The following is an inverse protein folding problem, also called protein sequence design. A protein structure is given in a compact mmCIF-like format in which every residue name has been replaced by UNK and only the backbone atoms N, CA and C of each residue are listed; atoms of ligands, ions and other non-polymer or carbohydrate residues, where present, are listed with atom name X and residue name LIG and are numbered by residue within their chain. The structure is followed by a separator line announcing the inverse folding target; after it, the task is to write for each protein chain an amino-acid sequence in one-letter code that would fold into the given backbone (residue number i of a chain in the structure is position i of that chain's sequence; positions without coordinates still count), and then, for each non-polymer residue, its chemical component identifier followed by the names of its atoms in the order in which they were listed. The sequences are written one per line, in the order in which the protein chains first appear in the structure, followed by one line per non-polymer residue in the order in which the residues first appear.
data_IF_855098456871
#
_entry.id   IF_855098456871
#
_cell.length_a   1.000
_cell.length_b   1.000
_cell.length_c   1.000
_cell.angle_alpha   90.00
_cell.angle_beta   90.00
_cell.angle_gamma   90.00
#
_symmetry.space_group_name_H-M   'P 1'
#
loop_
_entity.id
_entity.type
_entity.pdbx_description
1 polymer ?
#
# COMPACT_ATOMS: atom_id res chain seq x y z
N UNK A 1 0.42 -1.05 3.38
CA UNK A 1 -0.32 -2.31 3.61
C UNK A 1 0.04 -3.40 2.82
N UNK A 2 0.26 -4.65 2.93
CA UNK A 2 0.16 -5.93 1.45
C UNK A 2 -0.91 -6.01 1.17
N UNK A 3 -0.65 -6.01 -0.26
CA UNK A 3 -2.05 -6.42 -0.83
C UNK A 3 -3.04 -7.46 -0.85
N UNK A 4 -2.27 -8.27 -0.25
CA UNK A 4 -2.69 -10.16 0.10
C UNK A 4 -3.27 -9.59 1.72
N UNK A 5 -3.01 -9.08 2.52
CA UNK A 5 -3.73 -8.13 3.43
C UNK A 5 -4.95 -7.63 3.19
N UNK A 6 -4.51 -6.53 2.49
CA UNK A 6 -6.04 -5.80 1.70
C UNK A 6 -7.17 -6.88 1.32
N UNK A 7 -6.65 -7.79 0.35
CA UNK A 7 -7.67 -8.79 -0.07
C UNK A 7 -8.24 -9.35 1.19
N UNK A 8 -7.73 -10.04 2.15
CA UNK A 8 -8.33 -10.57 3.25
C UNK A 8 -9.08 -9.88 4.41
N UNK A 9 -8.56 -8.70 4.56
CA UNK A 9 -9.36 -7.60 5.22
C UNK A 9 -10.56 -7.45 4.22
N UNK A 10 -10.50 -7.24 2.68
CA UNK A 10 -11.97 -6.96 1.76
C UNK A 10 -12.56 -7.97 2.20
N UNK A 11 -12.24 -9.49 2.08
CA UNK A 11 -13.20 -10.76 2.35
C UNK A 11 -14.11 -10.39 3.73
N UNK A 12 -13.06 -10.41 4.68
CA UNK A 12 -13.64 -10.05 6.21
C UNK A 12 -14.92 -8.91 6.37
N UNK A 13 -14.67 -8.25 5.52
CA UNK A 13 -15.61 -6.76 5.74
C UNK A 13 -16.89 -7.18 4.86
N UNK A 14 -16.47 -7.84 3.27
CA UNK A 14 -17.77 -8.44 2.67
C UNK A 14 -18.76 -9.58 3.50
N UNK A 15 -17.90 -10.64 4.11
CA UNK A 15 -18.73 -11.58 5.05
C UNK A 15 -19.46 -10.79 6.39
N UNK A 16 -19.10 -9.27 6.73
CA UNK A 16 -20.05 -8.60 8.04
C UNK A 16 -20.62 -7.95 7.11
N UNK A 17 -20.83 -7.60 5.79
CA UNK A 17 -21.95 -7.11 5.23
C UNK A 17 -23.49 -8.05 5.37
N UNK A 18 -22.80 -9.54 4.45
CA UNK A 18 -23.29 -10.35 4.39
C UNK A 18 -24.59 -10.87 6.01
N UNK A 19 -23.19 -10.77 7.26
CA UNK A 19 -23.79 -11.32 8.36
C UNK A 19 -24.85 -10.28 8.82
N UNK A 20 -24.44 -8.86 8.80
CA UNK A 20 -25.85 -7.19 8.99
C UNK A 20 -26.50 -7.23 8.07
N UNK A 21 -26.88 -8.43 7.23
CA UNK A 21 -27.83 -8.07 5.99
C UNK A 21 -29.09 -7.72 6.64
N UNK A 22 -29.19 -9.06 8.01
CA UNK A 22 -30.90 -8.90 8.75
C UNK A 22 -30.23 -8.56 9.74
N UNK A 23 -31.25 -6.98 10.11
CA UNK A 23 -30.85 -6.13 11.62
C UNK A 23 -31.29 -6.94 12.77
N UNK A 24 -32.26 -8.01 12.47
CA UNK A 24 -32.03 -9.22 13.65
C UNK A 24 -30.33 -9.70 14.28
N UNK A 25 -29.41 -9.78 13.74
CA UNK A 25 -28.10 -10.24 13.90
C UNK A 25 -27.70 -9.35 14.64
N UNK A 26 -27.59 -8.17 14.76
CA UNK A 26 -27.25 -6.65 15.34
C UNK A 26 -27.17 -7.06 17.23
N UNK A 27 -26.35 -6.79 18.36
CA UNK A 27 -26.67 -6.39 19.38
C UNK A 27 -25.34 -5.47 20.09
N UNK A 28 -26.22 -4.69 20.70
CA UNK A 28 -25.35 -3.88 21.44
C UNK A 28 -24.92 -4.72 23.22
N UNK A 29 -24.20 -3.83 23.71
CA UNK A 29 -23.53 -4.48 25.42
C UNK A 29 -23.07 -5.92 25.40
N UNK A 30 -22.94 -6.68 24.20
CA UNK A 30 -22.41 -8.20 24.31
C UNK A 30 -21.65 -8.59 22.99
N UNK A 31 -20.57 -9.32 23.04
CA UNK A 31 -19.96 -10.00 21.93
C UNK A 31 -20.93 -10.92 20.94
N UNK A 32 -21.73 -11.45 21.80
CA UNK A 32 -22.74 -12.43 21.10
C UNK A 32 -23.69 -12.57 22.06
N UNK A 33 -25.15 -12.33 21.93
CA UNK A 33 -26.54 -12.84 22.49
C UNK A 33 -26.77 -14.24 22.21
N UNK A 34 -26.42 -15.30 21.70
CA UNK A 34 -26.54 -16.83 22.07
C UNK A 34 -27.54 -17.18 21.18
N UNK A 35 -28.29 -16.41 20.20
CA UNK A 35 -28.82 -16.25 19.27
C UNK A 35 -28.92 -16.10 18.08
N UNK A 36 -27.14 -15.75 18.17
CA UNK A 36 -26.55 -15.34 16.62
C UNK A 36 -26.44 -14.42 16.50
N UNK A 37 -26.81 -13.50 16.88
CA UNK A 37 -26.57 -11.91 17.26
C UNK A 37 -25.18 -11.55 17.43
N UNK A 38 -25.18 -10.79 17.22
CA UNK A 38 -23.52 -10.37 17.24
C UNK A 38 -23.36 -8.51 17.50
N UNK A 39 -22.28 -8.27 18.21
CA UNK A 39 -21.89 -6.73 18.19
C UNK A 39 -20.62 -6.90 16.60
N UNK A 40 -21.00 -5.69 16.45
CA UNK A 40 -19.55 -5.30 15.34
C UNK A 40 -18.55 -5.88 15.66
N UNK A 41 -17.76 -6.10 16.93
CA UNK A 41 -16.54 -6.72 17.39
C UNK A 41 -16.63 -8.54 17.23
N UNK A 42 -18.16 -8.95 17.76
CA UNK A 42 -18.34 -10.07 17.93
C UNK A 42 -18.46 -10.54 16.75
N UNK A 43 -19.05 -10.02 15.84
CA UNK A 43 -19.48 -10.68 14.51
C UNK A 43 -17.58 -10.53 14.01
N UNK A 44 -17.07 -9.48 13.91
CA UNK A 44 -15.89 -10.04 13.12
C UNK A 44 -14.96 -11.14 13.97
N UNK A 45 -14.63 -11.05 15.28
CA UNK A 45 -14.02 -12.37 15.82
C UNK A 45 -14.81 -13.69 15.85
N UNK A 46 -16.39 -13.57 15.72
CA UNK A 46 -16.99 -14.96 14.94
C UNK A 46 -16.30 -15.32 13.25
N UNK A 47 -16.78 -14.50 12.31
CA UNK A 47 -16.09 -14.65 11.51
C UNK A 47 -15.08 -14.85 11.19
N UNK A 48 -14.03 -14.03 11.39
CA UNK A 48 -12.42 -14.82 11.53
C UNK A 48 -11.97 -15.75 11.69
N UNK A 49 -12.75 -16.27 12.73
CA UNK A 49 -12.55 -17.72 13.04
C UNK A 49 -12.73 -18.29 12.25
N UNK A 50 -14.36 -18.62 11.93
CA UNK A 50 -14.89 -19.62 11.20
C UNK A 50 -14.31 -19.81 9.86
N UNK A 51 -14.10 -18.30 9.17
CA UNK A 51 -13.60 -17.82 7.75
C UNK A 51 -11.56 -18.31 7.95
N UNK A 52 -11.20 -18.36 9.31
CA UNK A 52 -9.97 -18.23 9.49
C UNK A 52 -8.87 -16.87 8.66
N UNK A 53 -9.54 -15.62 8.66
CA UNK A 53 -9.50 -14.96 8.19
C UNK A 53 -8.51 -13.53 9.28
N UNK A 54 -7.20 -12.94 8.90
CA UNK A 54 -6.52 -12.26 10.10
C UNK A 54 -7.47 -11.08 10.37
N UNK A 55 -7.41 -10.44 11.39
CA UNK A 55 -8.58 -9.61 11.84
C UNK A 55 -7.88 -8.25 11.76
N UNK A 56 -6.23 -8.20 11.89
CA UNK A 56 -5.69 -6.66 12.06
C UNK A 56 -6.24 -5.41 11.15
N UNK A 57 -5.79 -6.05 9.91
CA UNK A 57 -6.40 -4.57 8.93
C UNK A 57 -8.01 -4.55 9.44
N UNK A 58 -8.48 -5.44 8.92
CA UNK A 58 -9.89 -5.25 8.50
C UNK A 58 -10.21 -4.03 10.10
N UNK A 59 -9.59 -4.52 11.87
CA UNK A 59 -10.03 -3.29 12.55
C UNK A 59 -9.44 -2.14 12.45
N UNK A 60 -8.37 -2.11 11.67
CA UNK A 60 -7.74 -0.49 11.45
C UNK A 60 -8.51 0.05 10.24
N UNK A 61 -8.78 -0.90 9.01
CA UNK A 61 -10.27 -0.05 8.13
C UNK A 61 -11.35 -0.13 8.91
N UNK A 62 -11.74 -0.42 10.11
CA UNK A 62 -13.05 -0.39 10.65
C UNK A 62 -12.32 1.33 11.57
N UNK A 63 -11.74 1.24 12.09
CA UNK A 63 -11.19 2.31 13.18
C UNK A 63 -10.88 3.72 12.54
N UNK A 64 -10.64 3.45 10.84
CA UNK A 64 -9.73 4.55 10.65
C UNK A 64 -11.58 5.16 9.63
N UNK A 65 -12.85 4.06 9.32
CA UNK A 65 -13.59 4.34 8.51
C UNK A 65 -14.90 5.69 9.75
N UNK A 66 -14.28 4.90 11.02
CA UNK A 66 -15.33 5.94 11.41
C UNK A 66 -15.44 7.01 11.95
N UNK A 67 -16.63 7.95 12.20
CA UNK A 67 -16.74 9.26 12.24
C UNK A 67 -16.02 10.14 13.16
N UNK A 68 -15.30 9.60 14.15
CA UNK A 68 -14.89 9.79 15.22
C UNK A 68 -13.30 9.24 15.27
N UNK A 69 -12.14 9.59 14.74
CA UNK A 69 -11.08 8.87 14.87
C UNK A 69 -10.68 8.28 16.95
N UNK A 70 -9.78 7.64 16.65
CA UNK A 70 -9.21 7.22 18.11
C UNK A 70 -10.69 6.56 19.00
N UNK A 71 -11.61 6.47 19.35
CA UNK A 71 -12.41 5.67 19.68
C UNK A 71 -12.11 4.44 19.47
N UNK A 72 -12.45 3.79 20.26
CA UNK A 72 -13.13 1.89 20.18
C UNK A 72 -13.67 1.16 19.42
N UNK A 73 -13.80 0.44 18.81
CA UNK A 73 -15.08 -0.15 17.50
C UNK A 73 -16.37 -0.38 18.84
N UNK A 74 -15.75 -1.16 20.34
CA UNK A 74 -16.79 -1.63 20.78
C UNK A 74 -17.47 -0.16 21.52
N UNK A 75 -17.06 1.20 21.92
CA UNK A 75 -17.30 2.14 22.61
C UNK A 75 -18.38 2.91 21.12
N UNK A 76 -18.12 2.56 19.98
CA UNK A 76 -18.82 2.98 18.70
C UNK A 76 -20.29 1.78 18.65
N UNK A 77 -20.05 0.88 18.60
CA UNK A 77 -21.30 -0.27 18.74
C UNK A 77 -21.95 0.48 19.82
N UNK A 78 -21.99 0.68 20.58
CA UNK A 78 -22.89 0.33 22.36
C UNK A 78 -22.99 1.85 22.69
N UNK A 79 -22.66 3.16 21.90
CA UNK A 79 -22.63 4.24 22.21
C UNK A 79 -23.14 5.32 21.21
N UNK A 80 -22.16 4.80 20.10
CA UNK A 80 -22.54 5.96 18.76
C UNK A 80 -23.49 5.11 17.63
N UNK A 81 -23.09 3.89 17.67
CA UNK A 81 -24.18 3.28 16.69
C UNK A 81 -25.32 3.28 16.45
N UNK A 82 -26.49 4.51 16.39
CA UNK A 82 -27.98 3.86 16.31
C UNK A 82 -28.53 2.81 15.36
N UNK A 83 -28.21 2.56 14.89
CA UNK A 83 -28.85 1.49 13.76
C UNK A 83 -27.84 0.43 12.88
N UNK A 84 -28.82 -0.73 12.48
CA UNK A 84 -28.38 -1.73 11.71
C UNK A 84 -27.11 -0.84 10.13
N UNK A 85 -27.78 0.24 9.87
CA UNK A 85 -27.50 0.69 8.46
C UNK A 85 -26.80 1.96 9.08
N UNK A 86 -26.57 2.11 10.02
CA UNK A 86 -24.63 3.16 10.99
C UNK A 86 -23.84 2.51 10.32
N UNK A 87 -23.95 0.89 11.19
CA UNK A 87 -23.03 -0.31 11.39
C UNK A 87 -22.87 -0.53 9.90
N UNK A 88 -23.60 -0.65 8.53
CA UNK A 88 -23.50 -1.00 7.29
C UNK A 88 -23.08 -0.31 6.38
N UNK A 89 -22.75 1.29 6.61
CA UNK A 89 -22.29 2.54 6.28
C UNK A 89 -20.60 2.47 7.14
N UNK A 90 -20.61 2.63 8.04
CA UNK A 90 -19.14 2.23 8.69
C UNK A 90 -18.46 1.12 8.15
N UNK A 91 -19.49 -0.49 7.78
CA UNK A 91 -18.39 -1.17 6.93
C UNK A 91 -18.15 -0.93 5.39
N UNK A 92 -19.31 -0.74 4.98
CA UNK A 92 -18.97 0.06 3.08
C UNK A 92 -17.74 1.06 3.74
N UNK A 93 -17.51 2.39 4.22
CA UNK A 93 -16.62 2.92 3.96
C UNK A 93 -15.53 2.42 4.64
N UNK A 94 -15.13 1.61 5.15
CA UNK A 94 -13.66 0.91 5.50
C UNK A 94 -13.73 -0.29 4.42
N UNK A 95 -14.35 -0.52 3.49
CA UNK A 95 -14.18 -1.14 2.42
C UNK A 95 -13.48 -0.52 1.73
N UNK A 96 -14.10 0.53 0.81
CA UNK A 96 -13.33 1.52 0.31
C UNK A 96 -12.61 2.33 0.42
N UNK A 97 -12.01 2.32 1.57
CA UNK A 97 -10.84 2.46 2.47
C UNK A 97 -9.59 1.41 1.77
N UNK A 98 -10.34 0.16 1.70
CA UNK A 98 -9.53 -0.85 1.52
C UNK A 98 -9.34 -1.14 -0.17
N UNK A 99 -10.09 -0.68 -1.03
CA UNK A 99 -9.79 -0.89 -2.59
C UNK A 99 -9.17 0.91 -2.77
N UNK A 100 -8.87 1.99 -2.31
CA UNK A 100 -8.50 2.59 -2.19
C UNK A 100 -7.01 2.70 -1.76
N UNK A 101 -6.28 1.72 -0.94
CA UNK A 101 -4.99 1.28 -0.60
C UNK A 101 -4.87 0.40 -1.18
N UNK A 102 -5.48 -0.65 -1.84
CA UNK A 102 -5.02 -1.13 -2.72
C UNK A 102 -4.79 -0.31 -4.11
N UNK A 103 -5.63 0.44 -4.78
CA UNK A 103 -4.73 1.00 -5.88
C UNK A 103 -3.69 1.93 -5.96
N UNK A 104 -3.70 2.65 -4.15
CA UNK A 104 -2.04 2.99 -4.03
C UNK A 104 -0.92 2.21 -4.23
N UNK A 105 -1.09 1.03 -3.36
CA UNK A 105 0.30 0.04 -3.85
C UNK A 105 -0.06 -0.49 -4.69
N UNK A 106 -0.84 -0.72 -5.87
CA UNK A 106 -0.69 -1.00 -7.06
C UNK A 106 0.47 0.05 -8.20
N UNK A 107 -0.26 1.31 -7.57
CA UNK A 107 0.10 2.77 -8.27
C UNK A 107 2.09 2.69 -7.80
N UNK A 108 2.16 2.42 -6.33
CA UNK A 108 3.59 2.56 -5.83
C UNK A 108 4.75 1.41 -6.66
N UNK A 109 3.86 0.52 -6.22
CA UNK A 109 4.55 -0.64 -7.35
C UNK A 109 5.23 -0.22 -8.77
N UNK A 110 4.37 0.02 -9.63
CA UNK A 110 4.06 0.93 -10.93
C UNK A 110 5.42 1.33 -11.12
N UNK A 111 5.46 2.86 -10.26
CA UNK A 111 6.29 3.56 -10.19
C UNK A 111 7.65 3.00 -9.54
N UNK A 112 7.72 2.37 -8.73
CA UNK A 112 9.07 1.37 -8.41
C UNK A 112 9.59 1.05 -9.41
N UNK A 113 9.00 0.00 -10.17
CA UNK A 113 9.54 -0.86 -11.45
C UNK A 113 9.58 -0.02 -12.51
N UNK A 114 8.95 1.18 -12.68
CA UNK A 114 9.20 2.19 -13.84
C UNK A 114 10.88 2.71 -13.65
N UNK A 115 11.17 2.98 -12.08
CA UNK A 115 12.33 3.61 -11.67
C UNK A 115 13.37 2.74 -11.36
N UNK A 116 13.09 1.72 -11.62
CA UNK A 116 14.52 0.45 -11.69
C UNK A 116 14.69 -0.31 -13.34
N UNK A 117 13.73 0.49 -13.75
CA UNK A 117 13.87 -0.10 -15.75
C UNK A 117 14.83 0.83 -15.73
N UNK A 118 14.80 2.20 -15.66
CA UNK A 118 14.97 3.45 -15.66
C UNK A 118 16.71 3.48 -15.28
N UNK A 119 16.88 3.09 -13.86
CA UNK A 119 18.51 3.00 -13.72
C UNK A 119 18.79 1.64 -14.09
N UNK A 120 18.13 0.29 -15.00
CA UNK A 120 18.89 -0.59 -15.61
C UNK A 120 19.06 0.28 -16.72
N UNK A 121 18.72 0.42 -17.66
CA UNK A 121 18.81 1.76 -18.95
C UNK A 121 19.68 2.32 -19.08
N UNK A 122 19.98 3.10 -18.01
CA UNK A 122 21.30 4.07 -17.54
C UNK A 122 23.07 3.28 -17.60
N UNK A 123 22.43 2.33 -16.40
CA UNK A 123 23.90 1.36 -16.75
C UNK A 123 24.19 0.58 -17.63
N UNK A 124 23.48 -0.10 -18.56
CA UNK A 124 23.33 -0.41 -20.18
C UNK A 124 23.66 0.46 -20.64
N UNK A 125 24.07 1.90 -20.81
CA UNK A 125 24.54 2.78 -22.03
C UNK A 125 26.29 3.20 -21.92
N UNK A 126 26.59 2.13 -23.14
CA UNK A 126 28.18 2.29 -23.48
C UNK A 126 28.79 3.44 -22.46
N UNK A 127 30.15 3.62 -21.74
CA UNK A 127 30.51 5.17 -21.84
C UNK A 127 30.65 5.68 -23.42
N UNK A 128 29.99 6.91 -23.08
CA UNK A 128 30.53 7.89 -24.59
C UNK A 128 32.25 7.97 -24.73
N UNK A 129 32.40 7.42 -25.59
CA UNK A 129 33.76 7.27 -26.15
C UNK A 129 34.06 8.71 -26.10
N UNK A 130 35.02 9.56 -25.45
CA UNK A 130 36.20 10.44 -24.84
C UNK A 130 36.69 10.22 -25.90
N UNK A 131 37.05 9.82 -27.48
CA UNK A 131 37.64 9.88 -27.82
C UNK A 131 38.39 11.35 -27.87
N UNK A 132 39.37 11.37 -27.10
CA UNK A 132 40.65 12.62 -26.71
C UNK A 132 40.75 12.05 -28.35
N UNK A 133 40.32 13.43 -28.94
CA UNK A 133 41.37 13.49 -30.35
C UNK A 133 42.55 14.28 -30.09
N UNK A 134 43.56 13.87 -29.64
CA UNK A 134 44.81 14.44 -29.62
C UNK A 134 45.76 14.01 -31.03
N UNK A 135 44.74 15.11 -31.95
CA UNK A 135 46.24 15.29 -33.71
C UNK A 135 47.42 15.34 -32.69
N UNK A 136 48.35 14.60 -32.39
CA UNK A 136 49.42 14.88 -32.53
C UNK A 136 50.02 15.04 -34.08
N UNK A 137 50.57 15.82 -35.07
CA UNK A 137 50.94 16.17 -36.13
C UNK A 137 52.59 15.33 -35.88
N UNK A 138 53.01 14.61 -37.22
CA UNK A 138 53.78 13.53 -37.47
C UNK A 138 55.34 13.98 -37.29
N UNK A 139 56.56 13.56 -36.52
CA UNK A 139 57.65 13.95 -36.55
C UNK A 139 58.13 14.26 -37.98
N UNK A 140 58.98 15.34 -38.23
CA UNK A 140 59.94 15.13 -39.45
C UNK A 140 60.84 15.33 -38.57
N UNK A 141 61.62 14.56 -38.87
CA UNK A 141 63.64 14.56 -38.67
C UNK A 141 64.17 15.18 -39.72
N UNK A 142 64.69 16.35 -39.83
CA UNK A 142 65.81 16.28 -40.22
C UNK A 142 67.00 17.44 -40.27
N UNK A 143 68.41 17.02 -39.70
CA UNK A 143 69.54 17.72 -40.53
C UNK A 143 70.16 18.99 -39.22
N UNK A 144 70.99 18.19 -38.82
CA UNK A 144 72.60 19.27 -37.96
C UNK A 144 72.87 19.78 -39.47
N UNK A 145 73.69 21.04 -39.04
CA UNK A 145 74.52 22.08 -38.22
C UNK A 145 75.11 23.06 -38.73
N UNK A 146 75.94 23.69 -37.95
CA UNK A 146 76.51 24.23 -36.93
C UNK A 146 76.38 25.71 -36.39
N UNK A 147 76.61 26.25 -35.18
CA UNK A 147 77.22 27.33 -34.56
C UNK A 147 78.42 28.04 -35.04
N UNK A 148 78.08 29.15 -35.84
CA UNK A 148 79.44 30.02 -35.39
C UNK A 148 78.93 31.59 -34.45
N UNK A 149 79.66 31.73 -33.38
CA UNK A 149 80.14 32.99 -33.02
C UNK A 149 81.29 33.43 -33.58
N UNK A 150 80.94 34.79 -33.60
CA UNK A 150 82.53 35.37 -33.47
C UNK A 150 82.61 37.08 -33.31
N UNK A 151 82.33 37.46 -32.52
CA UNK A 151 83.12 38.92 -32.21
C UNK A 151 81.84 40.32 -32.84
#
# INVERSE_FOLDING_TARGET
MPEAQIAQAVQLLDLMLEHFADDSRWTRGRYDDGNGGHCLVGALLHLSRKHRLPRAAAIALLQDAMPRSGLPLVHFNDTCCGSVAELRSIILKARRLADDHAEQERAAAAVKAWLLAQIAKKRSAPPASIVDTVQEPPFAPDHLAPRRLAA
#
